data_IF_883651660614
#
_entry.id   IF_883651660614
#
_cell.length_a   1.000
_cell.length_b   1.000
_cell.length_c   1.000
_cell.angle_alpha   90.00
_cell.angle_beta   90.00
_cell.angle_gamma   90.00
#
_symmetry.space_group_name_H-M   'P 1'
#
loop_
_entity.id
_entity.type
_entity.pdbx_description
1 polymer ?
#
# COMPACT_ATOMS: atom_id res chain seq x y z
N UNK A 1 -3.65 -6.74 8.06
CA UNK A 1 -2.64 -7.46 7.67
C UNK A 1 -3.08 -8.22 6.56
N UNK A 2 -2.83 -8.22 5.12
CA UNK A 2 -3.27 -8.39 3.70
C UNK A 2 -3.10 -9.58 4.32
N UNK A 3 -4.95 -9.91 3.36
CA UNK A 3 -4.79 -11.78 3.49
C UNK A 3 -4.92 -11.89 1.99
N UNK A 4 -5.14 -13.45 1.57
CA UNK A 4 -4.67 -13.76 -0.03
C UNK A 4 -6.25 -13.54 -0.41
N UNK A 5 -7.55 -13.58 -0.04
CA UNK A 5 -8.72 -12.89 -0.19
C UNK A 5 -8.81 -11.59 -1.06
N UNK A 6 -7.91 -10.50 -0.60
CA UNK A 6 -8.11 -9.57 -1.33
C UNK A 6 -6.87 -9.48 -2.43
N UNK A 7 -6.66 -10.35 -3.12
CA UNK A 7 -6.21 -10.06 -4.43
C UNK A 7 -6.76 -9.49 -5.31
N UNK A 8 -8.31 -9.52 -5.39
CA UNK A 8 -8.83 -9.04 -6.65
C UNK A 8 -9.42 -7.43 -6.20
N UNK A 9 -9.18 -6.98 -4.95
CA UNK A 9 -9.14 -5.62 -4.29
C UNK A 9 -7.85 -5.07 -5.16
N UNK A 10 -6.81 -5.58 -4.69
CA UNK A 10 -5.29 -5.38 -4.75
C UNK A 10 -5.00 -4.97 -6.16
N UNK A 11 -5.52 -6.09 -7.02
CA UNK A 11 -5.16 -5.72 -8.60
C UNK A 11 -6.40 -4.48 -9.23
N UNK A 12 -7.67 -4.38 -8.51
CA UNK A 12 -8.15 -3.18 -8.83
C UNK A 12 -7.65 -1.68 -8.69
N UNK A 13 -6.34 -2.24 -6.77
CA UNK A 13 -6.33 -1.15 -6.33
C UNK A 13 -4.94 -0.25 -7.80
N UNK A 14 -5.12 1.06 -7.12
CA UNK A 14 -3.76 1.83 -7.95
C UNK A 14 -2.03 1.71 -7.05
N UNK A 15 -2.64 1.82 -5.70
CA UNK A 15 -1.19 1.26 -4.96
C UNK A 15 -1.47 1.02 -4.07
N UNK A 16 -0.58 0.30 -2.65
CA UNK A 16 -1.19 -0.34 -1.42
C UNK A 16 0.14 0.27 -0.84
N UNK A 17 -0.82 0.60 0.59
CA UNK A 17 -0.04 1.08 1.74
C UNK A 17 -0.71 0.43 3.00
N UNK A 18 0.64 0.19 3.76
CA UNK A 18 0.49 -1.19 5.01
C UNK A 18 1.13 -0.19 5.60
N UNK A 19 0.33 -0.41 7.04
CA UNK A 19 1.38 0.37 8.22
C UNK A 19 2.64 -0.80 9.11
N UNK A 20 1.99 -2.10 8.77
CA UNK A 20 3.09 -3.00 9.18
C UNK A 20 2.65 -4.39 8.22
N UNK A 21 4.24 -5.11 8.08
CA UNK A 21 5.11 -5.66 7.37
C UNK A 21 6.00 -5.50 6.86
N UNK A 22 6.59 -6.33 6.60
CA UNK A 22 7.77 -6.46 5.75
C UNK A 22 8.42 -6.99 4.33
N UNK A 23 9.55 -6.87 3.78
CA UNK A 23 9.82 -6.87 2.30
C UNK A 23 9.24 -8.38 2.01
N UNK A 24 9.42 -9.32 2.43
CA UNK A 24 8.66 -10.56 2.33
C UNK A 24 7.44 -10.75 2.65
N UNK A 25 6.23 -9.95 3.42
CA UNK A 25 4.74 -9.81 3.65
C UNK A 25 4.24 -9.93 2.52
N UNK A 26 2.57 -10.62 2.58
CA UNK A 26 1.85 -10.65 1.16
C UNK A 26 1.86 -9.28 0.59
N UNK A 27 1.38 -8.19 1.38
CA UNK A 27 1.43 -7.49 0.67
C UNK A 27 2.40 -6.70 -0.40
N UNK A 28 3.35 -7.07 0.30
CA UNK A 28 4.93 -6.85 -0.76
C UNK A 28 5.27 -8.01 -1.68
N UNK A 29 4.51 -9.27 -1.59
CA UNK A 29 4.85 -10.05 -2.34
C UNK A 29 3.96 -9.92 -3.64
N UNK A 30 2.63 -10.30 -3.32
CA UNK A 30 1.61 -9.57 -4.32
C UNK A 30 1.47 -8.01 -5.13
N UNK A 31 1.90 -7.02 -4.52
CA UNK A 31 2.57 -5.81 -5.03
C UNK A 31 3.12 -5.98 -6.26
N UNK A 32 4.15 -6.79 -5.73
CA UNK A 32 5.24 -6.75 -7.18
C UNK A 32 4.97 -8.07 -8.09
N UNK A 33 4.20 -9.05 -8.10
CA UNK A 33 3.65 -9.73 -8.80
C UNK A 33 2.57 -8.99 -9.74
N UNK A 34 1.49 -8.10 -8.89
CA UNK A 34 0.57 -7.07 -10.17
C UNK A 34 1.29 -5.87 -10.41
N UNK A 35 2.80 -5.74 -10.51
CA UNK A 35 3.45 -4.62 -10.83
C UNK A 35 3.04 -3.07 -10.24
N UNK A 36 2.00 -3.41 -8.69
CA UNK A 36 1.76 -2.57 -8.21
C UNK A 36 3.09 -1.71 -7.27
N UNK A 37 2.94 -0.25 -7.31
CA UNK A 37 3.22 0.29 -6.52
C UNK A 37 3.16 0.22 -5.00
N UNK A 38 3.97 -0.16 -3.87
CA UNK A 38 3.13 -0.55 -2.72
C UNK A 38 4.44 -0.39 -1.52
N UNK A 39 3.65 0.25 -0.45
CA UNK A 39 4.92 1.01 0.66
C UNK A 39 4.20 0.37 1.91
N UNK A 40 5.39 -0.22 2.37
CA UNK A 40 5.38 -1.01 3.70
C UNK A 40 6.22 -0.63 4.76
N UNK A 41 5.37 -0.69 6.40
CA UNK A 41 5.56 -0.45 7.69
C UNK A 41 5.75 1.21 7.65
N UNK A 42 4.58 1.99 7.26
CA UNK A 42 4.35 3.00 7.46
C UNK A 42 3.94 2.89 8.89
N UNK A 43 3.50 2.27 10.21
CA UNK A 43 3.21 2.43 11.26
C UNK A 43 1.97 3.08 11.33
N UNK A 44 1.81 4.19 10.96
CA UNK A 44 0.18 5.28 11.28
C UNK A 44 -0.19 5.63 9.87
N UNK A 45 0.19 4.98 8.84
CA UNK A 45 -0.68 5.87 7.58
C UNK A 45 -2.26 5.65 7.49
N UNK A 46 -2.73 4.27 8.05
CA UNK A 46 -4.44 4.15 7.98
C UNK A 46 -4.78 4.92 9.08
N UNK A 47 -4.47 5.56 10.24
CA UNK A 47 -4.34 6.73 11.11
C UNK A 47 -4.65 8.36 10.28
N UNK A 48 -3.92 8.65 9.46
CA UNK A 48 -3.67 9.54 9.34
C UNK A 48 -4.03 9.94 7.62
N UNK A 49 -4.38 8.86 6.54
CA UNK A 49 -5.03 8.89 6.08
C UNK A 49 -6.59 8.44 6.22
N UNK A 50 -7.43 8.89 5.32
CA UNK A 50 -8.97 8.68 5.43
C UNK A 50 -9.59 8.73 4.00
N UNK A 51 -10.78 7.57 4.23
CA UNK A 51 -11.65 7.49 2.86
C UNK A 51 -11.96 9.30 2.14
N UNK A 52 -11.45 9.15 0.77
CA UNK A 52 -11.47 10.36 0.50
C UNK A 52 -10.18 11.26 -0.19
N UNK A 53 -9.33 10.87 0.81
CA UNK A 53 -8.07 11.52 0.42
C UNK A 53 -7.21 11.40 -0.93
N UNK A 54 -6.67 12.52 -1.05
CA UNK A 54 -6.09 12.26 -2.55
C UNK A 54 -4.38 12.32 -2.18
N UNK A 55 -4.02 10.80 -2.17
CA UNK A 55 -2.38 10.26 -1.75
C UNK A 55 -1.20 10.17 -2.99
N UNK A 56 -0.19 10.43 -3.44
CA UNK A 56 0.62 10.42 -4.10
C UNK A 56 1.81 9.24 -2.64
N UNK A 57 1.98 7.94 -3.86
CA UNK A 57 2.77 7.29 -3.60
C UNK A 57 3.55 7.10 -4.25
N UNK A 58 5.16 7.03 -3.68
CA UNK A 58 6.50 7.04 -4.16
C UNK A 58 7.23 5.65 -3.74
N UNK A 59 7.21 4.60 -4.64
CA UNK A 59 7.33 2.92 -3.99
C UNK A 59 8.81 2.78 -4.29
N UNK A 60 9.49 3.86 -4.75
CA UNK A 60 10.93 3.86 -5.12
C UNK A 60 11.99 4.49 -3.52
N UNK A 61 11.56 5.87 -3.38
CA UNK A 61 11.74 6.38 -2.12
C UNK A 61 10.91 6.13 -1.07
N UNK A 62 9.96 4.99 -1.26
CA UNK A 62 8.65 4.50 0.19
C UNK A 62 8.14 5.77 0.80
N UNK A 63 7.40 6.90 -0.04
CA UNK A 63 6.73 8.19 0.92
C UNK A 63 5.78 7.95 0.46
N UNK A 64 4.84 8.41 1.17
CA UNK A 64 3.58 8.84 0.81
C UNK A 64 3.13 10.09 1.50
N UNK A 65 2.32 10.96 0.30
CA UNK A 65 2.10 12.33 0.58
C UNK A 65 0.68 12.12 -0.05
N UNK A 66 0.04 13.10 1.03
CA UNK A 66 -1.51 14.01 0.72
C UNK A 66 -1.28 15.24 -0.28
N UNK A 67 -1.97 15.22 -1.12
CA UNK A 67 -1.68 16.54 -2.31
C UNK A 67 -3.11 17.36 -2.10
N UNK A 68 -4.28 17.19 -1.15
CA UNK A 68 -5.48 17.37 -0.84
C UNK A 68 -5.61 17.56 0.64
#
# INVERSE_FOLDING_TARGET
MTRPEYLSLINQAAAIITDAGGILSHAAISARELKKPCVIGTKNATKVLKDGDVVEVDATKGTVRKIK
#
